data_IF_574540007201
#
_entry.id   IF_574540007201
#
_cell.length_a   1.000
_cell.length_b   1.000
_cell.length_c   1.000
_cell.angle_alpha   90.00
_cell.angle_beta   90.00
_cell.angle_gamma   90.00
#
_symmetry.space_group_name_H-M   'P 1'
#
loop_
_entity.id
_entity.type
_entity.pdbx_description
1 polymer ?
#
# COMPACT_ATOMS: atom_id res chain seq x y z
N UNK A 1 -12.13 -9.07 -8.64
CA UNK A 1 -11.52 -8.71 -10.42
C UNK A 1 -9.93 -8.10 -10.88
N UNK A 2 -9.26 -9.25 -11.02
CA UNK A 2 -8.19 -8.69 -11.53
C UNK A 2 -8.41 -7.92 -12.90
N UNK A 3 -7.46 -6.88 -12.79
CA UNK A 3 -7.46 -5.77 -14.31
C UNK A 3 -6.05 -6.25 -14.57
N UNK A 4 -5.79 -7.22 -15.93
CA UNK A 4 -4.41 -7.29 -16.88
C UNK A 4 -4.74 -6.13 -18.08
N UNK A 5 -3.74 -5.27 -17.95
CA UNK A 5 -3.84 -4.34 -19.01
C UNK A 5 -2.35 -4.46 -19.83
N UNK A 6 -2.59 -5.17 -21.59
CA UNK A 6 -1.81 -5.31 -22.27
C UNK A 6 -0.87 -6.15 -21.93
N UNK A 7 -1.66 -7.17 -20.99
CA UNK A 7 -0.51 -8.52 -20.87
C UNK A 7 0.50 -8.58 -19.76
N UNK A 8 1.41 -7.23 -19.69
CA UNK A 8 2.30 -6.90 -19.40
C UNK A 8 2.01 -6.28 -17.53
N UNK A 9 0.75 -5.71 -17.59
CA UNK A 9 0.68 -4.94 -16.40
C UNK A 9 -0.66 -5.35 -15.57
N UNK A 10 -0.09 -6.22 -14.26
CA UNK A 10 -2.04 -6.54 -13.85
C UNK A 10 -2.20 -5.66 -12.50
N UNK A 11 -3.48 -4.93 -12.35
CA UNK A 11 -3.74 -4.80 -10.74
C UNK A 11 -4.56 -5.49 -10.09
N UNK A 12 -4.19 -5.62 -8.62
CA UNK A 12 -4.50 -6.36 -7.27
C UNK A 12 -5.11 -5.51 -6.24
N UNK A 13 -6.57 -5.63 -6.30
CA UNK A 13 -6.96 -4.48 -4.98
C UNK A 13 -6.71 -5.60 -4.02
N UNK A 14 -6.80 -5.14 -2.58
CA UNK A 14 -6.39 -5.77 -1.51
C UNK A 14 -8.25 -6.13 -1.30
N UNK A 15 -9.03 -5.02 -1.53
CA UNK A 15 -10.69 -4.95 -0.97
C UNK A 15 -11.16 -6.09 -1.72
N UNK A 16 -10.66 -6.64 -2.87
CA UNK A 16 -11.79 -7.74 -3.15
C UNK A 16 -11.16 -8.91 -2.75
N UNK A 17 -10.32 -9.27 -2.04
CA UNK A 17 -10.01 -10.65 -1.60
C UNK A 17 -9.62 -10.78 0.04
N UNK A 18 -9.26 -8.99 0.40
CA UNK A 18 -9.22 -9.19 1.79
C UNK A 18 -9.80 -7.89 2.56
N UNK A 19 -10.66 -7.76 2.10
CA UNK A 19 -11.53 -6.35 2.49
C UNK A 19 -12.33 -5.90 3.84
N UNK A 20 -12.44 -4.97 4.06
CA UNK A 20 -13.46 -4.81 5.50
C UNK A 20 -15.07 -5.27 4.62
N UNK A 21 -15.67 -4.83 3.67
CA UNK A 21 -16.61 -5.87 2.96
C UNK A 21 -17.04 -7.04 3.79
N UNK A 22 -16.27 -8.01 2.78
CA UNK A 22 -16.11 -9.55 2.83
C UNK A 22 -16.39 -9.85 4.36
N UNK A 23 -15.66 -8.84 5.34
CA UNK A 23 -15.49 -9.56 6.48
C UNK A 23 -16.78 -8.87 7.50
N UNK A 24 -17.60 -8.52 6.83
CA UNK A 24 -18.83 -7.97 7.31
C UNK A 24 -19.39 -8.62 8.45
N UNK A 25 -19.91 -8.10 10.01
CA UNK A 25 -20.58 -9.30 10.84
C UNK A 25 -19.17 -10.35 11.00
N UNK A 26 -18.45 -10.31 10.86
CA UNK A 26 -17.24 -11.57 11.49
C UNK A 26 -16.27 -11.03 11.72
N UNK A 27 -15.83 -9.57 12.28
CA UNK A 27 -14.95 -8.40 12.37
C UNK A 27 -14.08 -9.61 13.14
N UNK A 28 -12.68 -9.63 12.68
CA UNK A 28 -11.57 -10.19 13.31
C UNK A 28 -10.17 -9.80 12.85
N UNK A 29 -9.99 -8.80 13.09
CA UNK A 29 -8.44 -7.89 12.08
C UNK A 29 -7.44 -9.09 12.62
N UNK A 30 -7.33 -9.81 13.63
CA UNK A 30 -6.82 -11.02 13.84
C UNK A 30 -6.38 -11.81 13.45
N UNK A 31 -7.40 -12.25 12.94
CA UNK A 31 -7.93 -13.75 12.08
C UNK A 31 -7.97 -13.59 10.89
N UNK A 32 -7.99 -12.45 10.47
CA UNK A 32 -7.83 -11.91 9.05
C UNK A 32 -6.80 -12.22 8.55
N UNK A 33 -6.85 -12.36 7.17
CA UNK A 33 -5.40 -13.04 6.18
C UNK A 33 -5.41 -11.98 5.27
N UNK A 34 -4.59 -11.95 4.95
CA UNK A 34 -3.83 -11.04 3.28
C UNK A 34 -3.24 -12.48 2.38
N UNK A 35 -3.89 -13.73 2.59
CA UNK A 35 -3.23 -14.77 1.72
C UNK A 35 -4.14 -14.69 0.60
N UNK A 36 -5.12 -14.21 0.43
CA UNK A 36 -5.86 -14.25 -0.91
C UNK A 36 -5.29 -12.99 -1.71
N UNK A 37 -4.42 -12.25 -1.43
CA UNK A 37 -3.93 -11.11 -2.14
C UNK A 37 -2.39 -11.67 -2.80
N UNK A 38 -1.39 -12.75 -1.80
CA UNK A 38 -0.40 -12.78 -2.38
C UNK A 38 -1.43 -14.23 -3.73
N UNK A 39 -2.04 -14.77 -3.54
CA UNK A 39 -2.82 -16.33 -4.94
C UNK A 39 -2.90 -14.91 -5.90
N UNK A 40 -3.20 -13.97 -5.94
CA UNK A 40 -4.01 -12.76 -6.70
C UNK A 40 -2.90 -12.56 -7.64
N UNK A 41 -1.38 -11.96 -6.70
CA UNK A 41 -0.42 -11.87 -7.49
C UNK A 41 -0.35 -13.26 -8.08
N UNK A 42 -0.09 -14.23 -7.65
CA UNK A 42 0.60 -15.41 -8.63
C UNK A 42 -0.22 -15.88 -9.77
N UNK A 43 -1.86 -15.39 -9.90
CA UNK A 43 -2.17 -15.46 -10.81
C UNK A 43 -1.87 -14.21 -12.02
N UNK A 44 -1.55 -13.54 -10.98
CA UNK A 44 -1.63 -11.98 -12.52
C UNK A 44 0.07 -12.59 -13.05
N UNK A 45 0.87 -13.44 -12.01
CA UNK A 45 2.16 -14.00 -12.67
C UNK A 45 2.04 -14.97 -13.79
N UNK A 46 1.33 -15.92 -13.32
CA UNK A 46 0.98 -17.04 -14.02
C UNK A 46 0.54 -16.65 -15.29
N UNK A 47 -0.36 -15.57 -15.36
CA UNK A 47 -1.03 -15.33 -16.89
C UNK A 47 -0.15 -13.82 -17.49
N UNK A 48 0.99 -13.98 -17.44
CA UNK A 48 2.40 -13.39 -17.89
C UNK A 48 2.49 -11.79 -17.48
N UNK A 49 1.84 -11.47 -16.36
CA UNK A 49 2.44 -10.30 -15.83
C UNK A 49 3.89 -9.82 -15.59
N UNK A 50 4.57 -8.82 -16.05
CA UNK A 50 5.76 -8.24 -15.90
C UNK A 50 5.60 -7.46 -15.04
N UNK A 51 4.71 -7.08 -14.43
CA UNK A 51 4.53 -5.74 -13.16
C UNK A 51 3.19 -5.93 -12.67
N UNK A 52 3.15 -6.30 -11.43
CA UNK A 52 1.71 -5.67 -10.66
C UNK A 52 1.52 -5.02 -9.93
N UNK A 53 0.65 -4.61 -9.66
CA UNK A 53 0.18 -2.84 -9.14
C UNK A 53 -0.71 -3.75 -7.70
N UNK A 54 -0.19 -3.41 -7.07
CA UNK A 54 -1.09 -3.56 -5.71
C UNK A 54 -1.70 -2.50 -4.74
N UNK A 55 -2.81 -2.48 -4.94
CA UNK A 55 -3.93 -1.55 -4.17
C UNK A 55 -4.15 -1.18 -2.40
N UNK A 56 -3.40 -1.05 -1.43
CA UNK A 56 -3.40 -1.28 -0.24
C UNK A 56 -4.36 -0.74 0.44
N UNK A 57 -5.37 -0.38 -0.24
CA UNK A 57 -6.92 0.27 0.20
C UNK A 57 -7.92 -0.56 1.08
N UNK A 58 -8.58 -0.35 1.69
CA UNK A 58 -10.08 -0.74 2.59
C UNK A 58 -9.76 -2.40 3.25
N UNK A 59 -8.55 -2.71 3.52
CA UNK A 59 -8.06 -3.36 3.98
C UNK A 59 -8.98 -4.25 5.71
N UNK A 60 -9.36 -5.54 5.82
CA UNK A 60 -9.89 -6.17 6.80
C UNK A 60 -8.77 -6.77 7.68
N UNK A 61 -7.32 -6.75 7.65
CA UNK A 61 -6.02 -7.76 8.31
C UNK A 61 -5.33 -6.54 8.46
N UNK A 62 -4.62 -6.92 9.49
CA UNK A 62 -3.58 -6.86 10.37
C UNK A 62 -2.83 -7.80 10.74
N UNK A 63 -2.02 -8.29 9.69
CA UNK A 63 -0.96 -9.63 9.58
C UNK A 63 0.34 -9.46 9.32
N UNK A 64 0.61 -7.89 8.96
CA UNK A 64 1.76 -7.61 8.49
C UNK A 64 2.47 -8.57 7.19
N UNK A 65 1.35 -8.27 6.13
CA UNK A 65 1.71 -8.99 4.88
C UNK A 65 1.86 -10.14 4.63
N UNK A 66 2.27 -11.21 5.73
CA UNK A 66 2.59 -12.54 6.52
C UNK A 66 1.82 -13.36 5.30
N UNK A 67 0.62 -13.14 5.20
CA UNK A 67 -0.92 -14.22 4.68
C UNK A 67 -0.07 -14.38 3.15
N UNK A 68 -0.07 -13.01 2.54
CA UNK A 68 0.21 -12.90 1.06
C UNK A 68 1.50 -13.47 0.87
N UNK A 69 2.65 -12.80 1.34
CA UNK A 69 4.01 -13.72 1.61
C UNK A 69 3.88 -15.30 1.68
N UNK A 70 3.14 -15.62 2.32
CA UNK A 70 3.24 -17.36 2.58
C UNK A 70 2.38 -17.96 1.09
N UNK A 71 1.88 -17.24 0.68
CA UNK A 71 1.00 -17.54 -0.48
C UNK A 71 1.92 -17.56 -1.81
N UNK A 72 2.80 -16.69 -1.77
CA UNK A 72 4.09 -16.41 -2.52
C UNK A 72 4.88 -17.29 -2.77
N UNK A 73 5.14 -17.69 -1.07
CA UNK A 73 6.24 -19.06 -1.22
C UNK A 73 6.90 -18.46 -0.30
N UNK A 74 6.86 -17.48 1.03
CA UNK A 74 7.73 -17.23 1.83
C UNK A 74 7.64 -18.19 2.94
N UNK A 75 8.47 -18.41 3.60
CA UNK A 75 8.07 -19.63 4.81
C UNK A 75 8.54 -18.94 6.15
N UNK A 76 7.34 -19.05 6.98
CA UNK A 76 7.66 -18.78 8.44
C UNK A 76 7.89 -20.35 9.38
N UNK A 77 8.56 -20.22 10.27
CA UNK A 77 8.83 -20.91 11.30
C UNK A 77 8.57 -20.67 12.20
N UNK A 78 8.37 -21.52 13.47
CA UNK A 78 7.79 -21.59 14.92
C UNK A 78 9.27 -21.94 15.84
N UNK A 79 9.38 -21.43 16.66
CA UNK A 79 10.30 -21.83 17.44
C UNK A 79 10.58 -23.96 17.27
N UNK A 80 9.55 -24.66 17.01
CA UNK A 80 10.24 -25.93 16.62
C UNK A 80 9.94 -26.53 15.71
N UNK A 81 10.51 -25.05 14.69
CA UNK A 81 10.60 -25.35 13.20
C UNK A 81 9.45 -25.48 12.11
N UNK A 82 8.78 -26.26 12.90
CA UNK A 82 7.78 -26.06 12.20
C UNK A 82 6.65 -24.90 11.43
N UNK A 83 6.83 -25.17 9.86
CA UNK A 83 5.80 -23.94 8.73
C UNK A 83 4.57 -24.04 9.28
N UNK A 84 4.15 -22.74 9.30
CA UNK A 84 2.69 -21.81 9.19
C UNK A 84 2.19 -21.05 8.90
N UNK A 85 1.32 -20.65 8.62
CA UNK A 85 0.88 -19.36 7.96
C UNK A 85 0.14 -18.40 8.88
N UNK A 86 0.69 -17.52 9.30
CA UNK A 86 0.75 -16.18 10.86
C UNK A 86 -0.36 -15.77 10.18
N UNK A 87 -0.91 -15.03 11.14
CA UNK A 87 -1.98 -14.24 10.88
C UNK A 87 -1.86 -13.27 12.37
N UNK A 88 -2.42 -12.20 12.48
CA UNK A 88 -2.52 -11.24 12.81
C UNK A 88 -2.28 -11.70 14.79
N UNK A 89 -2.61 -12.50 14.69
CA UNK A 89 -3.08 -13.29 16.32
C UNK A 89 -1.93 -14.01 16.80
N UNK A 90 -0.88 -14.27 15.54
CA UNK A 90 0.18 -15.29 15.65
C UNK A 90 1.62 -14.74 15.10
N UNK A 91 1.19 -13.52 15.01
CA UNK A 91 2.98 -12.84 14.51
C UNK A 91 3.40 -13.72 15.08
N UNK A 92 3.85 -12.83 16.88
CA UNK A 92 4.83 -13.45 17.79
C UNK A 92 5.16 -15.17 17.88
N UNK A 93 4.45 -15.94 17.10
CA UNK A 93 5.11 -17.25 16.93
C UNK A 93 5.99 -17.32 16.25
N UNK A 94 6.23 -16.73 15.47
CA UNK A 94 7.49 -16.15 13.92
C UNK A 94 9.04 -16.40 14.76
N UNK A 95 9.64 -17.24 14.48
CA UNK A 95 10.91 -17.40 15.26
C UNK A 95 11.86 -17.23 13.50
N UNK A 96 11.50 -17.91 12.55
CA UNK A 96 12.56 -17.47 11.08
C UNK A 96 11.81 -17.44 10.24
N UNK A 97 11.83 -16.42 9.22
CA UNK A 97 11.87 -16.52 7.88
C UNK A 97 12.64 -16.78 7.09
N UNK A 98 12.18 -17.44 5.88
CA UNK A 98 12.93 -17.40 4.73
C UNK A 98 12.05 -17.27 3.62
N UNK A 99 12.81 -16.27 2.88
CA UNK A 99 11.65 -15.56 1.71
C UNK A 99 12.25 -15.72 0.11
N UNK A 100 14.08 -16.86 0.19
CA UNK A 100 14.01 -17.60 -1.02
C UNK A 100 13.72 -17.85 -1.78
N UNK A 101 12.33 -18.66 -1.75
CA UNK A 101 11.21 -19.26 -2.46
C UNK A 101 10.80 -18.65 -3.22
N UNK A 102 10.42 -17.56 -2.69
CA UNK A 102 9.43 -16.02 -3.37
C UNK A 102 10.30 -15.24 -3.95
N UNK A 103 11.14 -14.60 -3.31
CA UNK A 103 12.12 -14.16 -4.33
C UNK A 103 12.49 -14.71 -5.44
N UNK A 104 13.00 -16.07 -5.58
CA UNK A 104 13.21 -16.63 -6.84
C UNK A 104 12.21 -16.59 -7.83
N UNK A 105 10.99 -17.05 -7.44
CA UNK A 105 9.75 -16.62 -8.12
C UNK A 105 9.32 -15.57 -9.06
N UNK A 106 9.80 -14.52 -7.96
CA UNK A 106 9.12 -12.85 -8.36
C UNK A 106 10.35 -12.16 -8.93
N UNK A 107 11.40 -12.71 -9.41
CA UNK A 107 12.82 -12.68 -9.31
C UNK A 107 12.88 -11.28 -10.76
N UNK A 108 11.88 -11.67 -11.96
CA UNK A 108 11.52 -11.29 -13.26
C UNK A 108 10.36 -10.22 -12.96
N UNK A 109 9.96 -9.91 -11.83
CA UNK A 109 8.09 -9.47 -12.03
C UNK A 109 8.50 -8.39 -11.18
N UNK A 110 7.84 -7.06 -11.25
CA UNK A 110 8.03 -5.78 -10.64
C UNK A 110 6.50 -5.74 -9.82
N UNK A 111 6.79 -5.95 -8.30
CA UNK A 111 5.30 -5.57 -7.51
C UNK A 111 5.68 -3.86 -7.41
N UNK A 112 4.88 -3.43 -7.03
CA UNK A 112 4.47 -1.97 -6.48
C UNK A 112 3.03 -2.01 -5.72
N UNK A 113 3.14 -1.41 -4.49
CA UNK A 113 2.24 -0.90 -3.78
C UNK A 113 1.58 0.22 -3.82
N UNK A 114 0.54 0.67 -4.03
CA UNK A 114 -0.25 2.07 -4.02
C UNK A 114 0.04 2.44 -2.32
N UNK A 115 0.27 3.42 -1.81
CA UNK A 115 0.39 3.43 -0.51
C UNK A 115 0.28 5.20 -0.74
N UNK A 116 -1.00 5.63 0.00
CA UNK A 116 -1.37 6.98 0.54
C UNK A 116 -0.85 7.80 1.57
N UNK A 117 -0.74 7.03 2.62
CA UNK A 117 -0.29 7.09 3.90
C UNK A 117 1.17 7.08 4.10
N UNK A 118 1.74 7.69 5.60
CA UNK A 118 3.06 7.67 5.61
C UNK A 118 3.03 6.91 7.58
N UNK A 119 1.92 6.28 8.01
CA UNK A 119 1.95 5.76 8.82
C UNK A 119 3.27 4.65 8.96
N UNK A 120 3.75 4.35 10.05
CA UNK A 120 5.07 3.49 10.40
C UNK A 120 3.92 2.19 10.74
N UNK A 121 4.89 1.20 10.68
CA UNK A 121 4.19 0.01 10.98
C UNK A 121 3.40 -0.04 12.19
N UNK A 122 4.40 0.24 13.40
CA UNK A 122 4.04 0.17 14.77
C UNK A 122 3.88 1.02 15.74
N UNK A 123 3.57 0.68 16.90
CA UNK A 123 3.45 2.41 17.85
C UNK A 123 1.92 3.17 17.57
N UNK A 124 1.99 4.20 18.31
CA UNK A 124 0.41 4.88 18.28
C UNK A 124 0.24 5.22 17.35
N UNK A 125 1.22 5.71 16.02
CA UNK A 125 1.03 6.09 14.67
C UNK A 125 0.26 4.83 13.03
N UNK A 126 0.61 3.66 14.03
CA UNK A 126 1.08 1.93 13.50
C UNK A 126 -0.40 1.80 13.32
N UNK A 127 0.24 0.75 12.15
CA UNK A 127 -0.84 0.25 11.48
C UNK A 127 -2.18 -0.39 12.76
N UNK A 128 -1.98 -1.15 13.90
CA UNK A 128 -2.65 -1.65 14.40
C UNK A 128 -3.65 -0.21 15.18
N UNK A 129 -2.84 0.45 16.26
CA UNK A 129 -3.48 1.71 16.46
C UNK A 129 -4.42 2.77 15.84
N UNK A 130 -4.00 2.83 14.82
CA UNK A 130 -4.45 4.05 13.63
C UNK A 130 -5.69 2.88 13.22
N UNK A 131 -5.49 2.18 12.59
CA UNK A 131 -6.64 1.50 11.59
C UNK A 131 -7.09 0.00 12.24
N UNK A 132 -6.92 -0.08 13.23
CA UNK A 132 -7.31 -1.22 14.18
C UNK A 132 -8.87 -1.44 14.55
N UNK A 133 -9.19 0.22 14.81
CA UNK A 133 -10.52 0.25 15.47
C UNK A 133 -11.57 0.07 14.42
N UNK A 134 -11.28 0.47 13.17
CA UNK A 134 -12.48 1.02 12.42
C UNK A 134 -12.64 -0.81 11.37
N UNK A 135 -11.56 -1.81 12.30
CA UNK A 135 -11.33 -3.47 11.38
C UNK A 135 -12.15 -3.97 12.62
N UNK A 136 -12.81 -3.56 13.78
CA UNK A 136 -13.00 -4.23 14.59
C UNK A 136 -12.79 -4.47 15.84
N UNK A 137 -11.45 -3.93 16.10
CA UNK A 137 -10.37 -4.44 17.02
C UNK A 137 -10.80 -3.01 18.24
N UNK A 138 -10.81 -4.22 19.44
CA UNK A 138 -10.85 -3.30 20.69
C UNK A 138 -9.27 -2.72 21.22
N UNK A 139 -9.48 -2.05 22.28
CA UNK A 139 -7.94 -1.61 22.92
C UNK A 139 -6.83 -2.82 22.96
N UNK A 140 -7.81 -4.11 23.73
CA UNK A 140 -6.61 -4.98 24.34
C UNK A 140 -6.26 -5.84 22.53
N UNK A 141 -7.18 -5.96 21.66
CA UNK A 141 -6.51 -6.82 20.46
C UNK A 141 -5.68 -5.51 19.74
N UNK A 142 -6.20 -3.89 19.85
CA UNK A 142 -4.98 -3.52 19.08
C UNK A 142 -3.82 -3.42 19.96
N UNK A 143 -3.32 -3.55 21.14
CA UNK A 143 -2.03 -3.48 21.95
C UNK A 143 -1.47 -5.23 21.41
N UNK A 144 -2.31 -6.29 21.08
CA UNK A 144 -1.76 -7.29 20.87
C UNK A 144 -1.43 -7.69 19.64
N UNK A 145 -2.11 -6.51 18.77
CA UNK A 145 -1.71 -6.71 17.53
C UNK A 145 -0.47 -6.19 17.01
N UNK A 146 -0.09 -4.81 17.62
CA UNK A 146 0.76 -3.84 17.58
C UNK A 146 2.05 -4.42 18.25
N UNK A 147 2.01 -5.35 19.60
CA UNK A 147 3.41 -6.33 20.05
C UNK A 147 3.25 -7.26 18.91
N UNK A 148 2.67 -7.72 18.52
CA UNK A 148 2.83 -8.51 16.99
C UNK A 148 3.53 -8.46 16.00
N UNK A 149 3.21 -6.88 15.66
CA UNK A 149 3.72 -6.30 14.32
C UNK A 149 5.19 -5.75 14.66
N UNK A 150 5.26 -5.35 16.14
CA UNK A 150 6.95 -5.15 16.85
C UNK A 150 7.76 -6.11 16.47
N UNK A 151 7.12 -7.75 16.81
CA UNK A 151 8.16 -8.51 16.96
C UNK A 151 8.10 -9.28 15.46
N UNK A 152 7.14 -9.28 14.70
CA UNK A 152 7.78 -9.25 13.00
C UNK A 152 8.54 -8.51 12.35
N UNK A 153 8.68 -7.10 12.66
CA UNK A 153 9.66 -6.23 12.18
C UNK A 153 11.00 -6.40 13.03
N UNK A 154 11.29 -6.86 14.31
CA UNK A 154 12.68 -7.35 14.83
C UNK A 154 13.14 -8.84 13.80
N UNK A 155 12.14 -10.20 13.36
CA UNK A 155 12.81 -11.13 13.10
C UNK A 155 12.80 -10.41 11.46
N UNK A 156 12.15 -9.74 11.09
CA UNK A 156 12.46 -9.31 9.63
C UNK A 156 13.54 -8.44 9.25
N UNK A 157 13.63 -7.67 10.25
CA UNK A 157 15.46 -7.10 10.45
C UNK A 157 16.55 -8.19 10.32
N UNK A 158 16.11 -9.10 11.22
CA UNK A 158 17.01 -9.99 11.42
C UNK A 158 17.32 -11.10 10.31
N UNK A 159 16.81 -11.54 10.04
CA UNK A 159 16.38 -12.35 8.92
C UNK A 159 17.06 -11.88 7.48
N UNK A 160 16.18 -10.67 7.32
CA UNK A 160 16.13 -10.39 6.00
C UNK A 160 16.74 -8.91 5.61
N UNK A 161 17.09 -8.53 7.17
CA UNK A 161 18.46 -7.19 6.65
C UNK A 161 17.33 -5.66 6.63
N UNK A 162 15.87 -5.92 6.31
CA UNK A 162 15.22 -4.66 6.85
C UNK A 162 14.50 -3.91 7.22
N UNK A 163 14.62 -2.97 7.66
CA UNK A 163 13.79 -2.25 8.80
C UNK A 163 12.87 -2.03 7.96
N UNK A 164 11.55 -2.43 8.45
CA UNK A 164 10.12 -1.88 7.93
C UNK A 164 9.74 -1.28 8.99
N UNK A 165 9.83 -1.22 10.26
CA UNK A 165 9.19 -0.53 11.36
C UNK A 165 9.16 1.01 10.65
N UNK A 166 10.55 1.91 10.67
CA UNK A 166 10.47 3.03 10.59
C UNK A 166 9.87 3.55 8.79
N UNK A 167 9.80 2.27 7.62
CA UNK A 167 9.79 3.11 6.68
C UNK A 167 8.32 3.92 6.61
N UNK A 168 8.23 4.35 5.87
CA UNK A 168 7.53 5.41 5.84
C UNK A 168 6.28 4.82 4.96
N UNK A 169 4.81 4.83 5.24
CA UNK A 169 3.95 3.96 4.65
C UNK A 169 3.53 2.35 5.29
N UNK A 170 4.57 2.07 5.62
CA UNK A 170 4.65 0.59 6.04
C UNK A 170 3.54 -0.43 6.72
N UNK A 171 2.64 0.48 7.32
CA UNK A 171 1.58 0.60 7.90
C UNK A 171 0.28 0.31 6.99
N UNK A 172 0.82 0.19 6.18
CA UNK A 172 -0.68 0.65 4.85
C UNK A 172 -1.27 -0.86 4.93
N UNK A 173 -2.70 -0.99 4.78
CA UNK A 173 -3.39 -2.24 5.10
C UNK A 173 -2.77 -3.34 5.77
N UNK A 174 -3.43 -2.38 7.47
CA UNK A 174 -2.34 -3.66 8.15
C UNK A 174 -1.05 -4.11 8.67
N UNK A 175 0.18 -3.08 7.59
CA UNK A 175 1.38 -3.70 7.54
C UNK A 175 1.84 -4.49 6.57
N UNK A 176 0.37 -4.96 5.30
CA UNK A 176 0.62 -5.43 4.09
C UNK A 176 1.74 -4.85 3.05
N UNK A 177 1.58 -3.14 3.10
CA UNK A 177 2.86 -3.00 2.48
C UNK A 177 4.01 -2.65 2.70
N UNK A 178 4.43 -2.91 4.30
CA UNK A 178 6.14 -3.42 4.47
C UNK A 178 6.43 -4.68 4.23
N UNK A 179 5.18 -5.32 4.70
CA UNK A 179 5.94 -6.57 4.65
C UNK A 179 5.63 -7.04 3.26
N UNK A 180 4.84 -6.86 1.87
CA UNK A 180 5.30 -7.07 0.44
C UNK A 180 6.67 -6.90 -0.03
N UNK A 181 7.09 -5.02 0.92
CA UNK A 181 8.25 -4.88 0.97
C UNK A 181 9.68 -5.55 1.06
N UNK A 182 9.41 -5.81 2.50
CA UNK A 182 10.38 -7.11 2.93
C UNK A 182 10.73 -7.98 2.42
N UNK A 183 9.83 -8.91 2.08
CA UNK A 183 9.50 -10.29 1.76
C UNK A 183 10.07 -10.57 0.03
N UNK A 184 9.73 -9.57 -0.47
CA UNK A 184 9.60 -9.74 -1.71
C UNK A 184 10.48 -8.43 -2.79
N UNK A 185 11.28 -7.58 -2.15
CA UNK A 185 11.31 -6.57 -2.95
C UNK A 185 10.13 -5.42 -2.87
N UNK A 186 9.11 -5.34 -3.02
CA UNK A 186 7.96 -4.86 -3.36
C UNK A 186 8.40 -3.40 -3.12
N UNK A 187 7.97 -2.03 -4.40
CA UNK A 187 8.34 -0.61 -4.23
C UNK A 187 7.19 0.01 -3.69
N UNK A 188 6.99 0.56 -2.59
CA UNK A 188 6.27 1.33 -1.99
C UNK A 188 6.20 2.98 -3.23
N UNK A 189 4.95 3.07 -3.45
CA UNK A 189 4.51 4.72 -4.36
C UNK A 189 3.27 5.08 -3.87
N UNK A 190 3.44 6.25 -3.72
CA UNK A 190 2.42 7.10 -3.98
C UNK A 190 0.91 6.85 -5.23
N UNK A 191 -0.07 6.73 -4.46
CA UNK A 191 -1.06 6.18 -5.79
C UNK A 191 -1.28 6.91 -6.80
N UNK A 192 -0.71 7.97 -6.89
CA UNK A 192 -1.03 9.15 -7.97
C UNK A 192 0.14 9.13 -8.97
N UNK A 193 1.07 8.69 -8.48
CA UNK A 193 2.10 8.61 -9.18
C UNK A 193 2.29 7.19 -10.20
N UNK A 194 1.77 6.37 -9.44
CA UNK A 194 1.12 4.91 -10.55
C UNK A 194 0.29 5.25 -11.31
N UNK A 195 -0.68 5.99 -10.75
CA UNK A 195 -2.03 6.76 -12.35
C UNK A 195 -1.19 7.15 -13.18
N UNK A 196 -0.58 8.19 -12.87
CA UNK A 196 -0.63 9.53 -13.70
C UNK A 196 1.02 8.64 -14.85
N UNK A 197 1.99 7.17 -14.57
CA UNK A 197 2.63 6.64 -15.29
C UNK A 197 1.85 5.67 -15.65
N UNK A 198 1.04 5.29 -15.28
CA UNK A 198 0.46 4.17 -16.10
C UNK A 198 -0.61 4.72 -17.84
N UNK A 199 -1.64 5.87 -17.05
CA UNK A 199 -2.02 6.56 -17.73
C UNK A 199 -1.24 7.27 -19.04
N UNK A 200 0.19 7.22 -19.01
CA UNK A 200 1.09 8.05 -19.65
C UNK A 200 1.43 9.81 -19.98
N UNK A 201 1.15 9.94 -18.79
CA UNK A 201 0.55 11.65 -18.85
C UNK A 201 2.09 12.24 -18.74
N UNK A 202 3.17 11.77 -18.20
CA UNK A 202 4.18 12.26 -18.37
C UNK A 202 4.53 12.64 -20.07
N UNK A 203 3.24 11.87 -20.95
CA UNK A 203 4.23 11.88 -22.60
C UNK A 203 3.02 13.13 -23.06
N UNK A 204 1.63 12.93 -22.22
CA UNK A 204 0.36 13.82 -22.91
C UNK A 204 1.17 15.37 -22.32
N UNK A 205 1.64 15.75 -21.65
CA UNK A 205 2.04 16.54 -21.07
C UNK A 205 2.71 17.48 -21.74
N UNK A 206 3.90 17.11 -22.43
CA UNK A 206 4.96 17.05 -23.19
C UNK A 206 3.88 18.47 -24.09
N UNK A 207 2.96 17.29 -24.86
CA UNK A 207 2.43 18.67 -25.63
C UNK A 207 1.18 18.99 -25.24
N UNK A 208 0.48 19.31 -24.23
CA UNK A 208 -0.43 20.21 -23.28
C UNK A 208 -0.55 21.43 -23.42
N UNK A 209 -1.73 22.38 -23.48
CA UNK A 209 -1.32 24.02 -23.57
C UNK A 209 -2.45 24.43 -22.03
N UNK A 210 -2.67 23.27 -21.46
CA UNK A 210 -3.48 23.45 -20.45
C UNK A 210 -3.66 21.46 -19.87
N UNK A 211 -3.59 22.07 -18.07
CA UNK A 211 -3.84 20.77 -17.45
C UNK A 211 -4.67 20.63 -16.59
N UNK A 212 -6.30 20.24 -16.34
CA UNK A 212 -7.18 20.25 -15.57
C UNK A 212 -7.21 18.96 -14.90
N UNK A 213 -7.55 19.20 -13.68
CA UNK A 213 -7.74 18.15 -12.42
C UNK A 213 -8.65 18.47 -11.55
N UNK A 214 -9.65 17.57 -10.99
CA UNK A 214 -10.25 17.57 -9.90
C UNK A 214 -10.23 16.97 -8.44
N UNK A 215 -11.06 17.61 -8.06
CA UNK A 215 -11.14 16.70 -6.26
C UNK A 215 -12.35 17.62 -5.48
N UNK A 216 -12.96 16.21 -4.67
CA UNK A 216 -14.16 16.33 -3.89
C UNK A 216 -13.98 17.71 -3.46
N UNK A 217 -12.93 17.99 -2.95
CA UNK A 217 -12.61 18.92 -1.68
C UNK A 217 -11.18 19.58 -1.15
N UNK A 218 -11.15 20.65 -1.27
CA UNK A 218 -9.72 21.04 -1.36
C UNK A 218 -9.32 22.11 -0.45
N UNK A 219 -8.69 22.19 0.06
CA UNK A 219 -7.54 22.90 1.43
C UNK A 219 -6.40 22.52 1.60
N UNK A 220 -5.49 23.28 2.79
CA UNK A 220 -4.00 22.77 3.28
C UNK A 220 -3.75 21.60 3.53
N UNK A 221 -4.78 20.25 3.77
CA UNK A 221 -4.55 18.93 3.88
C UNK A 221 -4.20 18.70 2.55
N UNK A 222 -4.07 19.29 1.46
CA UNK A 222 -4.30 18.81 0.05
C UNK A 222 -2.87 18.46 0.27
N UNK A 223 -2.14 18.99 0.86
CA UNK A 223 -0.50 18.69 0.53
C UNK A 223 0.44 17.92 0.57
N UNK A 224 -1.09 16.83 1.18
CA UNK A 224 -0.09 15.84 1.73
C UNK A 224 -0.31 14.62 0.64
N UNK A 225 -0.04 14.77 -0.40
CA UNK A 225 -0.09 13.93 -1.59
C UNK A 225 -1.50 13.34 -2.59
N UNK A 226 -2.56 14.62 -2.29
CA UNK A 226 -3.84 14.27 -3.08
C UNK A 226 -3.32 14.44 -4.37
N UNK A 227 -4.58 14.22 -5.23
CA UNK A 227 -4.57 14.10 -6.59
C UNK A 227 -4.22 15.76 -7.50
N UNK A 228 -4.22 16.42 -7.36
CA UNK A 228 -3.98 17.84 -7.45
C UNK A 228 -2.71 18.50 -7.34
N UNK A 229 -2.27 17.70 -6.13
CA UNK A 229 -0.43 18.29 -5.94
C UNK A 229 0.26 17.25 -6.95
N UNK A 230 -0.15 16.02 -6.66
CA UNK A 230 0.90 15.08 -7.59
C UNK A 230 0.44 15.59 -9.11
N UNK A 231 -0.14 15.60 -9.94
CA UNK A 231 -0.46 16.33 -11.03
C UNK A 231 0.08 17.44 -10.84
N UNK A 232 0.43 18.66 -10.35
CA UNK A 232 0.68 19.65 -10.30
C UNK A 232 1.96 19.72 -10.55
N UNK A 233 2.89 19.25 -9.13
CA UNK A 233 4.30 18.11 -9.04
C UNK A 233 4.82 17.70 -10.40
N UNK A 234 4.31 16.80 -11.54
CA UNK A 234 4.18 16.17 -12.38
C UNK A 234 4.21 16.91 -13.38
N UNK A 235 3.38 18.04 -13.88
CA UNK A 235 3.55 19.27 -14.89
C UNK A 235 4.99 19.80 -14.50
N UNK A 236 4.86 20.05 -13.26
CA UNK A 236 6.31 20.82 -13.08
C UNK A 236 7.68 19.84 -13.50
N UNK A 237 7.57 18.63 -12.80
CA UNK A 237 8.72 17.71 -13.30
C UNK A 237 9.17 17.73 -14.67
N UNK A 238 7.80 18.15 -15.90
CA UNK A 238 8.03 17.89 -17.26
C UNK A 238 8.83 19.19 -18.06
N UNK A 239 9.38 20.32 -16.73
CA UNK A 239 9.84 21.27 -17.53
C UNK A 239 9.46 22.51 -18.34
N UNK A 240 8.00 22.50 -18.07
CA UNK A 240 7.09 23.29 -18.91
C UNK A 240 6.44 23.73 -17.86
N UNK A 241 6.06 25.04 -18.31
CA UNK A 241 5.20 26.25 -17.58
C UNK A 241 3.99 26.18 -18.41
N UNK A 242 3.03 24.79 -17.65
CA UNK A 242 1.41 24.85 -18.44
C UNK A 242 0.67 25.20 -16.87
N UNK A 243 -0.06 25.94 -17.20
CA UNK A 243 -1.07 26.48 -16.29
C UNK A 243 -1.96 24.85 -16.01
N UNK A 244 -2.16 24.72 -14.08
CA UNK A 244 -2.53 23.50 -14.02
C UNK A 244 -3.93 24.64 -13.19
N UNK A 245 -5.40 23.81 -13.23
CA UNK A 245 -6.30 24.13 -13.05
C UNK A 245 -7.01 23.18 -12.69
N UNK A 246 -7.74 23.29 -10.73
CA UNK A 246 -8.33 22.37 -10.34
C UNK A 246 -9.49 23.17 -10.03
N UNK A 247 -10.21 21.54 -10.55
CA UNK A 247 -12.47 22.33 -10.40
C UNK A 247 -12.57 21.06 -8.73
N UNK A 248 -12.78 21.87 -8.35
CA UNK A 248 -13.22 21.64 -6.33
C UNK A 248 -14.66 21.73 -6.33
N UNK A 249 -15.08 20.39 -5.81
CA UNK A 249 -16.50 20.35 -5.40
C UNK A 249 -17.01 21.58 -4.10
N UNK A 250 -15.49 21.54 -3.00
CA UNK A 250 -15.81 22.52 -2.26
C UNK A 250 -13.98 23.43 -2.06
N UNK A 251 -14.19 24.51 -1.58
CA UNK A 251 -12.98 24.96 -1.05
C UNK A 251 -12.70 25.52 0.21
N UNK A 252 -11.44 25.01 1.06
CA UNK A 252 -11.40 25.24 2.66
C UNK A 252 -10.74 26.21 2.63
N UNK A 253 -10.10 26.20 3.81
CA UNK A 253 -9.15 27.13 4.79
C UNK A 253 -7.62 26.49 3.66
N UNK A 254 -6.64 27.89 4.24
CA UNK A 254 -5.36 27.51 3.86
C UNK A 254 -4.93 26.94 2.56
N UNK A 255 -5.61 27.41 1.82
CA UNK A 255 -5.51 26.85 0.34
C UNK A 255 -4.57 27.84 -0.69
N UNK A 256 -3.67 28.98 0.21
CA UNK A 256 -2.36 29.64 -0.29
C UNK A 256 -1.04 29.07 -0.62
N UNK A 257 -1.26 27.92 0.15
CA UNK A 257 0.07 26.98 -0.11
C UNK A 257 0.12 26.06 -1.27
N UNK A 258 -1.29 25.98 -1.61
CA UNK A 258 -1.30 25.05 -2.79
C UNK A 258 -0.83 25.48 -4.24
N UNK A 259 -0.39 26.89 -4.51
CA UNK A 259 -0.12 27.77 -5.82
C UNK A 259 1.46 27.56 -5.60
N UNK A 260 1.91 27.84 -4.22
CA UNK A 260 3.53 27.36 -4.54
C UNK A 260 3.73 26.08 -5.19
N UNK A 261 2.76 24.73 -5.06
CA UNK A 261 3.04 23.39 -5.65
C UNK A 261 2.75 23.58 -6.84
N UNK A 262 2.23 25.01 -7.76
CA UNK A 262 2.24 24.46 -9.13
C UNK A 262 0.53 24.47 -9.60
N UNK A 263 0.06 25.08 -8.94
CA UNK A 263 -1.40 25.36 -9.25
C UNK A 263 -1.34 27.05 -9.93
N UNK A 264 -2.18 26.87 -10.84
CA UNK A 264 -2.51 28.12 -11.23
C UNK A 264 -3.99 28.59 -10.97
N UNK A 265 -4.63 28.16 -10.84
CA UNK A 265 -6.08 28.49 -10.65
C UNK A 265 -6.89 27.21 -9.25
N UNK A 266 -8.12 27.77 -8.82
CA UNK A 266 -8.83 26.83 -8.17
C UNK A 266 -10.12 27.08 -8.53
N UNK A 267 -11.07 26.27 -9.06
CA UNK A 267 -12.50 26.81 -8.99
C UNK A 267 -13.47 25.47 -8.63
N UNK A 268 -14.52 26.42 -7.79
CA UNK A 268 -15.30 25.74 -6.85
C UNK A 268 -16.27 25.52 -7.57
#
# INVERSE_FOLDING_TARGET
EMCIRDRDVAVVETASCAGLPLASGREDTGRATTFGVGEQILDAVSAGAGRVIVGAGGSATTDGGTGAAAALGVRFLDAAGEEFVPTGHTLTRIARIDSSPARDRLRDVDVEVMCDISNPLTGSQGAAHVFGPQKGADPASVASLDTGLVHLAGIVERDLGVAIDALPGSGAAGGLAGGLHAFIGATLKPGIDVVLETAGFHDLVKTADLVITGEGRIDGQSLAGKVPIGVAQAVRAAGRAIPVIVLAGSVGQDTDTLYDEGITAIVP
#
